data_IF_895806453023
#
_entry.id   IF_895806453023
#
_cell.length_a   1.000
_cell.length_b   1.000
_cell.length_c   1.000
_cell.angle_alpha   90.00
_cell.angle_beta   90.00
_cell.angle_gamma   90.00
#
_symmetry.space_group_name_H-M   'P 1'
#
loop_
_entity.id
_entity.type
_entity.pdbx_description
1 polymer ?
#
# COMPACT_ATOMS: atom_id res chain seq x y z
N UNK A 1 8.19 11.40 3.30
CA UNK A 1 9.18 10.75 2.37
C UNK A 1 10.50 10.37 2.75
N UNK A 2 11.09 10.86 3.75
CA UNK A 2 12.49 11.13 4.27
C UNK A 2 12.63 8.99 4.53
N UNK A 3 11.63 8.33 4.72
CA UNK A 3 11.64 7.01 4.79
C UNK A 3 11.54 6.38 4.02
N UNK A 4 10.97 6.84 2.88
CA UNK A 4 10.72 5.68 1.66
C UNK A 4 12.54 6.24 0.98
N UNK A 5 12.79 7.29 1.14
CA UNK A 5 13.76 7.38 0.30
C UNK A 5 15.21 6.49 0.71
N UNK A 6 14.87 6.72 2.31
CA UNK A 6 16.04 5.56 3.02
C UNK A 6 15.48 4.10 2.81
N UNK A 7 14.68 3.56 3.19
CA UNK A 7 14.43 2.14 3.14
C UNK A 7 14.13 1.73 1.95
N UNK A 8 14.07 2.38 0.53
CA UNK A 8 12.93 1.79 -0.88
C UNK A 8 13.99 2.99 -1.81
N UNK A 9 15.12 3.35 -1.59
CA UNK A 9 16.25 4.19 -2.27
C UNK A 9 16.18 3.00 -3.89
N UNK A 10 16.84 2.28 -3.19
CA UNK A 10 16.77 0.75 -4.84
C UNK A 10 15.71 0.82 -5.42
N UNK A 11 14.08 0.57 -5.01
CA UNK A 11 12.60 -0.09 -5.60
C UNK A 11 12.66 1.76 -6.17
N UNK A 12 12.63 2.92 -5.68
CA UNK A 12 12.81 4.37 -6.26
C UNK A 12 13.46 4.60 -7.41
N UNK A 13 14.29 4.32 -7.27
CA UNK A 13 15.36 4.02 -9.00
C UNK A 13 14.78 3.25 -10.04
N UNK A 14 14.21 1.66 -9.37
CA UNK A 14 13.52 1.23 -10.18
C UNK A 14 12.39 1.53 -11.01
N UNK A 15 11.63 2.21 -10.08
CA UNK A 15 10.13 3.23 -10.89
C UNK A 15 10.70 3.92 -11.51
N UNK A 16 11.63 4.93 -11.12
CA UNK A 16 11.83 6.04 -12.04
C UNK A 16 12.88 5.65 -13.27
N UNK A 17 13.62 4.49 -13.22
CA UNK A 17 14.34 4.05 -14.40
C UNK A 17 15.55 5.32 -14.42
N UNK A 18 15.53 6.09 -15.78
CA UNK A 18 16.14 7.07 -16.26
C UNK A 18 15.43 8.80 -16.32
N UNK A 19 14.05 8.63 -15.18
CA UNK A 19 13.11 9.84 -15.18
C UNK A 19 13.59 10.58 -13.92
N UNK A 20 13.41 11.37 -13.41
CA UNK A 20 14.12 12.30 -12.96
C UNK A 20 12.77 12.53 -11.79
N UNK A 21 13.09 12.59 -10.45
CA UNK A 21 12.18 12.94 -9.43
C UNK A 21 12.74 13.78 -8.39
N UNK A 22 11.57 15.15 -8.64
CA UNK A 22 11.96 16.02 -7.53
C UNK A 22 11.03 16.61 -6.47
N UNK A 23 11.34 16.80 -5.65
CA UNK A 23 10.33 16.77 -4.14
C UNK A 23 10.65 18.42 -3.45
N UNK A 24 9.48 19.26 -4.06
CA UNK A 24 9.91 20.29 -3.34
C UNK A 24 8.66 20.86 -2.09
N UNK A 25 9.36 20.61 -0.82
CA UNK A 25 8.38 21.46 0.31
C UNK A 25 7.51 22.52 -0.12
N UNK A 26 6.16 22.53 -0.03
CA UNK A 26 5.46 23.59 -0.62
C UNK A 26 5.20 25.02 0.60
N UNK A 27 5.95 24.42 1.71
CA UNK A 27 5.91 25.67 3.35
C UNK A 27 5.99 24.38 4.34
N UNK A 28 6.91 25.34 5.18
CA UNK A 28 7.52 24.50 6.66
C UNK A 28 6.55 24.71 7.91
N UNK A 29 5.64 23.73 7.52
CA UNK A 29 4.75 23.96 8.57
C UNK A 29 4.25 22.26 8.81
N UNK A 30 3.02 21.92 10.23
CA UNK A 30 2.81 20.47 10.61
C UNK A 30 1.62 19.85 9.67
N UNK A 31 1.13 20.50 8.49
CA UNK A 31 1.06 20.24 7.60
C UNK A 31 1.31 20.57 5.98
N UNK A 32 2.69 20.41 5.62
CA UNK A 32 3.12 20.52 4.81
C UNK A 32 3.19 19.80 3.64
N UNK A 33 2.38 20.14 1.87
CA UNK A 33 2.17 19.62 1.09
C UNK A 33 3.71 19.59 0.84
N UNK A 34 3.84 18.59 -0.33
CA UNK A 34 4.94 18.22 -0.90
C UNK A 34 4.60 17.99 -2.47
N UNK A 35 4.98 19.11 -3.10
CA UNK A 35 4.84 18.81 -4.29
C UNK A 35 6.03 18.13 -5.39
N UNK A 36 5.98 16.86 -5.96
CA UNK A 36 6.17 15.68 -6.46
C UNK A 36 6.12 16.30 -8.05
N UNK A 37 7.24 16.41 -8.68
CA UNK A 37 7.73 16.60 -10.02
C UNK A 37 8.55 15.81 -10.41
N UNK A 38 7.95 15.11 -12.11
CA UNK A 38 8.38 14.35 -12.81
C UNK A 38 9.01 14.92 -13.97
N UNK A 39 10.19 14.58 -14.24
CA UNK A 39 11.06 14.68 -15.49
C UNK A 39 11.79 13.81 -16.46
N UNK A 40 11.86 14.25 -17.55
CA UNK A 40 12.78 13.38 -18.58
C UNK A 40 13.97 13.64 -18.34
N UNK A 41 15.33 13.22 -18.74
CA UNK A 41 16.29 13.39 -18.60
C UNK A 41 16.98 14.37 -19.50
N UNK A 42 16.67 14.28 -20.57
CA UNK A 42 16.60 15.08 -21.94
C UNK A 42 15.54 16.08 -22.48
N UNK A 43 15.65 17.10 -22.88
CA UNK A 43 14.59 17.36 -24.31
C UNK A 43 15.86 17.63 -25.08
N UNK A 44 14.70 17.67 -26.63
CA UNK A 44 13.23 17.09 -26.94
C UNK A 44 12.85 16.31 -26.26
N UNK A 45 12.05 16.12 -25.26
CA UNK A 45 11.35 14.49 -24.95
C UNK A 45 10.70 14.29 -26.24
N UNK A 46 10.72 12.95 -26.44
CA UNK A 46 10.22 12.17 -27.91
C UNK A 46 8.45 12.45 -27.08
N UNK A 47 7.35 11.72 -28.12
CA UNK A 47 5.86 11.71 -27.49
C UNK A 47 6.00 10.21 -26.97
N UNK A 48 6.78 9.45 -26.89
CA UNK A 48 6.81 7.86 -26.29
C UNK A 48 7.71 8.51 -24.70
N UNK A 49 8.71 9.42 -24.29
CA UNK A 49 8.80 9.59 -23.23
C UNK A 49 7.74 10.03 -22.31
N UNK A 50 7.04 10.82 -22.89
CA UNK A 50 5.71 11.34 -22.51
C UNK A 50 5.03 9.89 -21.29
N UNK A 51 4.52 9.41 -22.36
CA UNK A 51 3.76 7.98 -22.02
C UNK A 51 4.48 7.20 -21.13
N UNK A 52 5.74 7.17 -21.60
CA UNK A 52 6.78 6.62 -20.09
C UNK A 52 6.24 7.45 -18.52
N UNK A 53 6.50 8.23 -18.99
CA UNK A 53 6.62 9.35 -17.66
C UNK A 53 5.53 9.52 -16.72
N UNK A 54 3.83 9.19 -17.64
CA UNK A 54 3.18 8.94 -17.01
C UNK A 54 2.76 7.42 -16.24
N UNK A 55 3.47 6.37 -16.75
CA UNK A 55 3.57 5.37 -16.51
C UNK A 55 4.61 5.28 -14.70
N UNK A 56 5.58 5.90 -15.05
CA UNK A 56 6.11 6.13 -14.15
C UNK A 56 5.86 7.07 -12.80
N UNK A 57 5.03 7.78 -13.22
CA UNK A 57 4.15 8.48 -12.21
C UNK A 57 3.27 8.02 -11.36
N UNK A 58 2.63 7.03 -12.22
CA UNK A 58 1.13 6.18 -11.75
C UNK A 58 2.15 5.26 -10.67
N UNK A 59 3.03 4.61 -10.88
CA UNK A 59 3.75 3.65 -10.17
C UNK A 59 4.37 4.08 -9.29
N UNK A 60 4.97 5.28 -9.03
CA UNK A 60 5.28 6.46 -8.04
C UNK A 60 4.04 6.37 -6.90
N UNK A 61 3.32 7.00 -7.29
CA UNK A 61 1.85 7.30 -6.81
C UNK A 61 1.47 5.92 -6.09
N UNK A 62 0.62 4.77 -6.72
CA UNK A 62 0.60 3.43 -6.71
C UNK A 62 1.47 2.96 -5.35
N UNK A 63 2.75 2.67 -5.38
CA UNK A 63 4.20 2.59 -4.57
C UNK A 63 3.81 3.73 -2.94
N UNK A 64 3.86 4.80 -3.39
CA UNK A 64 3.83 5.79 -2.41
C UNK A 64 2.96 5.27 -1.38
N UNK A 65 1.56 5.08 -2.06
CA UNK A 65 -0.07 5.28 -1.49
C UNK A 65 0.21 4.15 -0.37
N UNK A 66 0.41 3.12 -0.97
CA UNK A 66 0.62 1.31 -0.76
C UNK A 66 1.36 1.49 0.39
N UNK A 67 2.95 2.06 0.41
CA UNK A 67 3.49 2.43 1.30
C UNK A 67 3.30 3.17 2.78
N UNK A 68 2.93 4.47 1.98
CA UNK A 68 2.88 5.46 3.39
C UNK A 68 1.16 5.52 4.45
N UNK A 69 0.20 4.42 3.54
CA UNK A 69 -0.51 4.06 4.03
C UNK A 69 -0.27 2.87 5.64
N UNK A 70 0.63 2.64 5.23
CA UNK A 70 1.56 1.06 6.21
C UNK A 70 1.77 2.09 7.58
N UNK A 71 2.94 3.45 6.88
CA UNK A 71 4.05 4.16 8.04
C UNK A 71 3.20 4.76 9.13
N UNK A 72 2.93 4.42 10.35
CA UNK A 72 3.19 4.81 11.70
C UNK A 72 3.90 5.95 12.31
N UNK A 73 4.28 6.80 13.11
CA UNK A 73 4.74 7.88 13.41
C UNK A 73 4.66 7.63 14.73
N UNK A 74 5.29 7.62 15.82
CA UNK A 74 5.65 7.25 17.50
C UNK A 74 6.88 7.85 17.75
N UNK A 75 6.48 8.85 19.25
CA UNK A 75 7.81 9.03 19.70
C UNK A 75 8.39 8.13 20.61
N UNK A 76 9.56 7.87 21.28
CA UNK A 76 10.09 6.84 22.40
C UNK A 76 11.04 7.94 23.25
N UNK A 77 10.81 7.90 24.42
CA UNK A 77 11.84 8.34 25.38
C UNK A 77 12.92 7.54 25.70
N UNK A 78 13.75 7.00 24.92
CA UNK A 78 15.32 6.70 25.08
C UNK A 78 16.60 6.69 25.04
N UNK A 79 17.77 6.75 25.79
CA UNK A 79 18.83 6.95 25.22
C UNK A 79 19.56 7.00 23.70
N UNK A 80 20.37 7.75 23.62
CA UNK A 80 21.26 7.84 22.12
C UNK A 80 21.43 5.88 21.74
N UNK A 81 22.24 5.53 22.76
CA UNK A 81 22.48 4.19 22.59
C UNK A 81 21.80 3.13 22.32
N UNK A 82 20.73 3.09 23.12
CA UNK A 82 19.49 2.34 23.82
C UNK A 82 18.90 2.45 22.10
N UNK A 83 18.58 3.83 21.46
CA UNK A 83 17.91 3.68 20.18
C UNK A 83 18.75 2.94 18.77
N UNK A 84 20.42 3.50 19.16
CA UNK A 84 20.88 2.73 17.82
C UNK A 84 21.20 0.68 18.14
N UNK A 85 20.57 0.41 19.28
CA UNK A 85 20.17 -1.20 19.74
C UNK A 85 18.75 -1.60 19.33
N UNK A 86 17.52 -0.64 19.16
CA UNK A 86 16.90 -0.63 18.79
C UNK A 86 16.59 -0.63 17.58
N UNK A 87 17.38 0.08 16.99
CA UNK A 87 17.50 0.45 15.28
C UNK A 87 17.97 -0.76 14.49
N UNK A 88 19.26 -1.40 15.46
CA UNK A 88 19.97 -2.79 14.76
C UNK A 88 19.22 -3.84 14.89
N UNK A 89 17.83 -4.18 16.26
CA UNK A 89 16.93 -5.08 16.30
C UNK A 89 15.81 -4.71 15.41
N UNK A 90 15.28 -3.44 15.05
CA UNK A 90 13.99 -3.38 14.14
C UNK A 90 14.93 -2.33 12.90
N UNK A 91 14.99 -2.93 11.89
CA UNK A 91 15.88 -2.81 10.86
C UNK A 91 15.08 -2.36 9.89
N UNK A 92 13.65 -2.31 9.92
CA UNK A 92 12.72 -1.83 8.88
C UNK A 92 11.94 -0.56 9.50
N UNK A 93 12.05 -0.55 10.89
CA UNK A 93 12.16 1.15 11.46
C UNK A 93 13.18 2.00 11.33
N UNK A 94 12.50 3.26 11.25
CA UNK A 94 14.14 4.38 10.84
C UNK A 94 12.95 5.27 12.13
N UNK A 95 14.67 5.20 12.96
CA UNK A 95 14.69 6.24 14.13
C UNK A 95 15.47 7.21 14.08
N UNK A 96 14.78 8.38 13.92
CA UNK A 96 15.05 10.10 14.30
C UNK A 96 15.29 10.41 15.14
N UNK A 97 16.64 11.17 15.51
CA UNK A 97 16.96 11.58 16.60
C UNK A 97 16.66 13.05 16.82
N UNK A 98 15.87 13.85 17.28
CA UNK A 98 15.28 14.86 17.51
C UNK A 98 16.53 15.51 18.72
N UNK A 99 16.07 17.21 18.52
CA UNK A 99 16.70 18.08 19.48
C UNK A 99 16.23 17.49 20.98
N UNK A 100 14.92 16.93 20.96
CA UNK A 100 14.34 16.51 22.44
C UNK A 100 15.21 15.40 22.94
N UNK A 101 14.59 15.15 24.57
CA UNK A 101 15.06 13.50 24.70
C UNK A 101 14.18 12.69 23.82
N UNK A 102 13.42 13.02 23.24
CA UNK A 102 12.51 11.91 22.10
C UNK A 102 13.22 11.72 21.27
N UNK A 103 13.08 10.23 20.83
CA UNK A 103 13.37 9.72 19.22
C UNK A 103 12.10 9.41 18.81
N UNK A 104 12.13 10.47 17.64
CA UNK A 104 11.20 9.92 16.47
C UNK A 104 11.31 8.65 16.11
N UNK A 105 10.14 7.68 16.36
CA UNK A 105 10.37 6.18 15.00
C UNK A 105 9.46 6.21 13.99
N UNK A 106 10.05 6.15 12.91
CA UNK A 106 9.10 6.00 11.63
C UNK A 106 8.68 4.46 11.06
N UNK A 107 7.89 4.09 10.21
CA UNK A 107 8.00 2.30 10.04
C UNK A 107 6.75 1.75 9.99
N UNK A 108 6.51 0.85 9.05
CA UNK A 108 5.43 -0.24 9.02
C UNK A 108 4.62 -0.10 10.61
N UNK A 109 3.46 -0.19 10.50
CA UNK A 109 2.32 0.08 11.48
C UNK A 109 2.96 -1.56 12.47
N UNK A 110 2.80 -2.73 12.16
CA UNK A 110 3.00 -4.03 12.32
C UNK A 110 4.36 -3.84 13.34
N UNK A 111 5.51 -3.28 12.95
CA UNK A 111 7.02 -2.97 13.19
C UNK A 111 6.95 -2.17 14.27
N UNK A 112 5.64 -1.15 14.23
CA UNK A 112 6.14 -0.54 15.30
C UNK A 112 5.11 -0.56 16.98
N UNK A 113 4.10 -1.53 16.38
CA UNK A 113 3.62 -2.19 17.28
C UNK A 113 4.10 -3.23 18.08
N UNK A 114 5.27 -4.21 17.83
CA UNK A 114 6.15 -5.30 17.98
C UNK A 114 7.43 -4.59 19.13
N UNK A 115 7.29 -3.18 18.64
CA UNK A 115 8.36 -2.25 18.80
C UNK A 115 8.14 -1.89 20.19
N UNK A 116 6.66 -1.30 20.51
CA UNK A 116 5.95 -1.06 21.39
C UNK A 116 5.76 -1.91 22.73
N UNK A 117 5.58 -3.26 22.29
CA UNK A 117 5.04 -4.42 23.42
C UNK A 117 6.81 -4.84 23.52
N UNK A 118 7.97 -5.02 22.44
CA UNK A 118 9.05 -5.19 23.32
C UNK A 118 9.26 -4.22 24.53
N UNK A 119 9.46 -3.10 24.32
CA UNK A 119 9.57 -1.68 25.41
C UNK A 119 9.11 -1.92 26.60
N UNK A 120 7.43 -2.51 26.50
CA UNK A 120 6.30 -2.69 27.59
C UNK A 120 6.62 -3.88 28.18
N UNK A 121 7.40 -4.92 27.80
CA UNK A 121 7.71 -6.17 28.26
C UNK A 121 9.43 -5.91 29.15
N UNK A 122 10.22 -4.95 28.87
CA UNK A 122 11.52 -4.83 29.31
C UNK A 122 12.00 -3.12 29.58
N UNK A 123 10.88 -2.75 30.54
CA UNK A 123 10.96 -1.24 31.37
C UNK A 123 12.37 -0.95 31.80
N UNK A 124 12.99 -1.88 32.02
CA UNK A 124 14.79 -1.51 32.76
C UNK A 124 15.51 -2.33 32.36
N UNK A 125 16.55 -2.46 31.48
CA UNK A 125 17.87 -2.33 31.37
C UNK A 125 18.61 -1.88 32.04
N UNK A 126 18.83 -1.09 33.32
CA UNK A 126 20.16 -0.18 33.73
C UNK A 126 20.66 -1.07 34.72
N UNK A 127 21.94 -0.88 34.33
CA UNK A 127 23.03 -1.06 35.75
C UNK A 127 23.25 -2.41 35.94
N UNK A 128 24.06 -3.39 35.05
CA UNK A 128 25.22 -3.70 35.77
C UNK A 128 26.32 -4.59 34.87
N UNK A 129 27.28 -4.31 34.23
CA UNK A 129 28.19 -5.23 33.42
C UNK A 129 29.07 -6.12 34.38
N UNK A 130 29.92 -7.25 33.92
CA UNK A 130 31.05 -7.24 34.08
C UNK A 130 31.18 -7.93 33.40
N UNK A 131 32.66 -6.62 32.69
CA UNK A 131 33.69 -7.04 31.67
C UNK A 131 34.49 -8.09 31.44
N UNK A 132 34.37 -8.68 30.24
CA UNK A 132 36.07 -9.87 30.45
C UNK A 132 36.13 -9.34 28.76
N UNK A 133 37.31 -8.48 28.93
CA UNK A 133 38.57 -8.79 27.61
C UNK A 133 39.26 -9.94 27.71
N UNK A 134 39.53 -10.11 26.80
CA UNK A 134 40.79 -10.29 25.44
C UNK A 134 40.93 -10.80 24.76
N UNK A 135 41.46 -11.57 23.82
CA UNK A 135 42.03 -10.21 22.90
C UNK A 135 42.15 -10.35 21.23
N UNK A 136 42.86 -9.25 20.64
CA UNK A 136 42.81 -8.85 19.05
C UNK A 136 43.36 -10.64 18.00
N UNK A 137 43.23 -10.89 17.17
CA UNK A 137 43.50 -10.99 16.47
C UNK A 137 43.52 -10.13 14.86
N UNK A 138 44.34 -9.80 14.51
CA UNK A 138 44.77 -8.91 13.25
C UNK A 138 44.69 -10.23 12.11
N UNK A 139 43.98 -9.89 10.77
CA UNK A 139 44.86 -10.11 9.80
C UNK A 139 43.30 -9.46 8.28
N UNK A 140 44.75 -8.20 7.85
CA UNK A 140 43.84 -7.88 6.37
C UNK A 140 44.76 -8.73 5.38
N UNK A 141 43.20 -8.79 4.60
CA UNK A 141 43.94 -8.67 3.37
C UNK A 141 42.29 -8.99 2.08
N UNK A 142 42.12 -7.54 1.71
CA UNK A 142 41.97 -7.66 -0.13
C UNK A 142 40.50 -8.21 -0.73
N UNK A 143 39.58 -7.41 -0.87
CA UNK A 143 38.92 -7.98 -1.97
C UNK A 143 39.09 -8.28 -3.35
N UNK A 144 37.91 -9.21 -3.56
CA UNK A 144 37.94 -9.71 -4.77
C UNK A 144 36.54 -10.32 -5.13
N UNK A 145 35.80 -9.78 -5.69
CA UNK A 145 34.72 -10.84 -5.83
C UNK A 145 34.66 -11.38 -7.14
N UNK A 146 34.12 -12.54 -7.59
CA UNK A 146 32.87 -12.84 -8.14
C UNK A 146 32.04 -13.92 -7.39
N UNK A 147 30.69 -13.41 -8.05
CA UNK A 147 29.80 -14.09 -7.21
C UNK A 147 29.51 -15.44 -8.11
N UNK A 148 29.36 -16.50 -7.01
CA UNK A 148 28.72 -17.70 -7.47
C UNK A 148 27.06 -17.84 -6.94
N UNK A 149 25.94 -18.09 -7.83
CA UNK A 149 24.84 -18.58 -7.27
C UNK A 149 24.75 -19.16 -6.51
N UNK A 150 24.21 -19.18 -5.02
CA UNK A 150 24.17 -19.89 -3.99
C UNK A 150 22.53 -20.51 -4.05
N UNK A 151 22.60 -21.45 -4.10
CA UNK A 151 21.18 -22.28 -3.57
C UNK A 151 21.34 -21.99 -2.26
N UNK A 152 20.72 -21.40 -1.55
CA UNK A 152 20.37 -21.52 0.48
C UNK A 152 20.55 -23.02 0.50
N UNK A 153 21.79 -22.82 2.07
CA UNK A 153 21.32 -24.26 2.36
C UNK A 153 19.97 -24.71 3.31
N UNK A 154 19.77 -25.68 3.44
CA UNK A 154 18.54 -25.82 3.25
C UNK A 154 18.41 -25.93 4.71
N UNK A 155 17.46 -24.99 5.65
CA UNK A 155 17.25 -24.92 6.98
C UNK A 155 17.51 -23.98 7.91
N UNK A 156 16.86 -22.55 7.46
CA UNK A 156 16.56 -21.80 8.42
C UNK A 156 15.58 -20.52 7.54
N UNK A 157 14.50 -21.15 7.00
CA UNK A 157 13.96 -20.43 6.16
C UNK A 157 12.79 -19.18 7.99
N UNK A 158 12.89 -17.66 7.68
CA UNK A 158 12.80 -16.62 8.42
C UNK A 158 11.42 -16.49 8.64
N UNK A 159 10.40 -16.50 9.23
CA UNK A 159 9.25 -15.77 9.34
C UNK A 159 9.12 -14.26 9.21
N UNK A 160 8.57 -14.04 8.43
CA UNK A 160 8.54 -12.59 7.85
C UNK A 160 7.38 -11.56 9.31
N UNK A 161 6.72 -12.70 9.63
CA UNK A 161 5.52 -12.09 11.01
C UNK A 161 6.44 -12.29 12.28
N UNK A 162 6.83 -13.00 12.73
CA UNK A 162 7.76 -13.33 13.93
C UNK A 162 9.13 -12.90 14.12
N UNK A 163 9.97 -12.89 12.63
CA UNK A 163 10.91 -12.84 12.48
C UNK A 163 11.98 -13.94 13.15
N UNK A 164 11.27 -14.90 13.59
CA UNK A 164 12.50 -16.13 14.06
C UNK A 164 11.99 -17.01 12.82
N UNK A 165 12.98 -18.12 12.73
CA UNK A 165 13.21 -19.21 11.90
C UNK A 165 11.93 -19.88 12.28
N UNK A 166 11.48 -20.96 10.89
CA UNK A 166 10.20 -21.12 10.74
C UNK A 166 10.72 -22.62 11.38
N UNK A 167 10.16 -23.47 12.35
CA UNK A 167 10.41 -24.70 12.61
C UNK A 167 9.69 -25.17 11.63
N UNK A 168 10.33 -26.38 10.79
CA UNK A 168 9.80 -27.36 9.91
C UNK A 168 8.42 -28.03 10.08
N UNK A 169 8.18 -28.40 11.19
CA UNK A 169 6.68 -28.96 11.48
C UNK A 169 5.84 -27.40 11.72
N UNK A 170 6.10 -26.65 11.69
CA UNK A 170 5.05 -25.74 11.48
C UNK A 170 5.42 -24.58 10.67
N UNK A 171 5.29 -24.94 9.75
CA UNK A 171 6.22 -24.19 8.47
C UNK A 171 4.63 -24.18 7.92
N UNK A 172 4.11 -23.24 6.76
CA UNK A 172 3.19 -23.30 6.00
C UNK A 172 3.91 -22.46 4.46
N UNK A 173 3.19 -23.13 3.76
CA UNK A 173 3.69 -22.59 2.35
C UNK A 173 2.25 -21.94 1.85
N UNK A 174 2.25 -20.95 1.41
CA UNK A 174 1.42 -20.09 0.53
C UNK A 174 1.01 -20.73 -1.09
N UNK A 175 0.13 -20.40 -1.82
CA UNK A 175 0.42 -20.79 -3.26
C UNK A 175 1.13 -19.99 -3.78
N UNK A 176 1.45 -18.80 -3.59
CA UNK A 176 2.22 -17.98 -3.95
C UNK A 176 3.96 -17.75 -3.49
N UNK A 177 4.13 -19.46 -2.88
CA UNK A 177 5.41 -19.45 -2.68
C UNK A 177 6.34 -19.10 -1.22
N UNK A 178 5.09 -17.83 -0.40
CA UNK A 178 6.01 -17.62 0.45
C UNK A 178 5.59 -18.37 2.03
N UNK A 179 6.31 -18.26 2.71
CA UNK A 179 6.36 -19.34 4.22
C UNK A 179 6.30 -18.98 4.68
N UNK A 180 5.04 -19.42 5.94
CA UNK A 180 4.96 -18.60 7.30
C UNK A 180 5.25 -19.82 8.62
N UNK A 181 5.47 -19.06 9.93
CA UNK A 181 4.85 -20.11 11.09
C UNK A 181 3.48 -19.87 10.86
N UNK A 182 2.59 -21.52 10.90
CA UNK A 182 1.07 -21.70 11.05
C UNK A 182 0.56 -21.15 11.62
N UNK A 183 0.96 -20.43 12.86
CA UNK A 183 -0.08 -19.61 14.40
C UNK A 183 0.42 -18.35 13.63
N UNK A 184 1.32 -17.63 13.23
CA UNK A 184 1.84 -16.39 12.76
C UNK A 184 0.45 -16.17 11.57
N UNK A 185 0.75 -16.69 10.28
CA UNK A 185 -0.26 -16.74 9.38
C UNK A 185 -2.14 -16.99 9.58
N UNK A 186 -2.28 -17.81 10.37
CA UNK A 186 -3.62 -18.00 11.20
C UNK A 186 -3.77 -16.51 11.63
N UNK A 187 -3.40 -15.93 12.56
CA UNK A 187 -3.65 -14.71 13.05
C UNK A 187 -3.35 -13.69 12.06
N UNK A 188 -2.72 -13.85 11.19
CA UNK A 188 -2.83 -12.38 9.98
C UNK A 188 -4.29 -12.92 9.49
N UNK A 189 -4.34 -13.90 9.14
CA UNK A 189 -5.50 -14.43 8.19
C UNK A 189 -6.40 -14.26 8.95
N UNK A 190 -7.05 -14.15 10.26
CA UNK A 190 -7.97 -13.90 11.30
C UNK A 190 -8.36 -12.69 11.02
N UNK A 191 -7.35 -11.30 10.96
CA UNK A 191 -7.54 -10.22 10.33
C UNK A 191 -7.91 -9.92 8.94
N UNK A 192 -6.83 -10.43 7.84
CA UNK A 192 -7.00 -9.96 6.52
C UNK A 192 -6.48 -11.20 5.89
N UNK A 193 -7.35 -12.26 4.94
CA UNK A 193 -6.70 -13.24 4.41
C UNK A 193 -6.23 -13.12 3.42
N UNK A 194 -4.75 -12.09 3.77
CA UNK A 194 -4.01 -11.94 2.40
C UNK A 194 -2.68 -12.36 2.92
N UNK A 195 -1.81 -12.84 1.93
CA UNK A 195 -0.08 -12.69 2.33
C UNK A 195 0.52 -11.72 2.40
N UNK A 196 1.11 -11.66 3.76
CA UNK A 196 1.63 -10.67 4.05
C UNK A 196 2.93 -10.06 3.32
N UNK A 197 3.39 -10.68 2.45
CA UNK A 197 4.47 -10.51 1.65
C UNK A 197 4.16 -10.24 0.66
N UNK A 198 3.27 -10.59 -0.44
CA UNK A 198 3.11 -10.05 -1.92
C UNK A 198 1.74 -9.53 -1.65
N UNK A 199 0.78 -9.64 -0.68
CA UNK A 199 -1.03 -9.31 -1.34
C UNK A 199 -1.60 -9.69 -1.72
N UNK A 200 -1.43 -11.57 -2.10
CA UNK A 200 -2.52 -11.93 -2.87
C UNK A 200 -3.80 -12.90 -2.23
N UNK A 201 -4.77 -12.84 -2.01
CA UNK A 201 -6.04 -12.46 -1.37
C UNK A 201 -6.33 -14.26 -1.31
N UNK A 202 -6.56 -14.87 0.08
CA UNK A 202 -6.53 -16.09 0.27
C UNK A 202 -8.16 -15.98 0.94
N UNK A 203 -9.34 -17.20 0.58
CA UNK A 203 -10.30 -16.81 0.61
C UNK A 203 -11.43 -15.37 0.33
N UNK A 204 -12.32 -15.10 1.20
CA UNK A 204 -13.20 -14.04 0.60
C UNK A 204 -12.92 -13.02 1.50
N UNK A 205 -12.25 -11.84 0.97
CA UNK A 205 -11.89 -10.28 1.31
C UNK A 205 -13.30 -9.75 1.60
N UNK A 206 -13.42 -9.31 2.76
CA UNK A 206 -14.96 -8.38 3.06
C UNK A 206 -14.05 -6.97 3.40
N UNK A 207 -14.67 -5.68 2.44
CA UNK A 207 -14.21 -4.32 2.78
C UNK A 207 -14.67 -3.76 4.20
N UNK A 208 -14.63 -2.51 3.64
CA UNK A 208 -14.79 -1.71 4.95
C UNK A 208 -16.51 0.07 3.86
N UNK A 209 -16.86 -0.57 2.98
CA UNK A 209 -17.59 0.43 2.57
C UNK A 209 -19.17 0.09 3.74
N UNK A 210 -19.53 1.31 3.90
CA UNK A 210 -20.78 1.48 4.53
C UNK A 210 -21.51 0.52 4.67
N UNK A 211 -22.70 -0.04 5.38
CA UNK A 211 -23.90 -0.39 5.24
C UNK A 211 -25.10 0.57 4.65
N UNK A 212 -25.88 -0.40 4.22
CA UNK A 212 -27.11 0.67 3.48
C UNK A 212 -27.09 1.07 2.25
N UNK A 213 -25.98 1.14 1.23
CA UNK A 213 -26.05 1.49 0.32
C UNK A 213 -26.76 0.26 -1.18
N UNK A 214 -26.99 1.44 -1.95
CA UNK A 214 -27.14 0.31 -2.91
C UNK A 214 -26.43 0.74 -4.61
N UNK A 215 -26.69 0.06 -5.27
CA UNK A 215 -25.77 -0.09 -6.60
C UNK A 215 -27.31 -0.68 -7.74
N UNK A 216 -27.47 0.34 -8.06
CA UNK A 216 -28.45 0.13 -9.95
C UNK A 216 -27.65 0.83 -11.02
N UNK A 217 -28.45 -0.40 -11.51
CA UNK A 217 -27.67 -0.49 -13.02
C UNK A 217 -29.11 -0.21 -14.36
N UNK A 218 -28.40 0.87 -14.82
CA UNK A 218 -29.62 1.49 -16.39
C UNK A 218 -28.77 1.32 -17.39
N UNK A 219 -29.63 0.63 -18.21
CA UNK A 219 -28.94 0.28 -19.66
C UNK A 219 -29.70 1.98 -20.52
N UNK A 220 -28.89 2.32 -21.56
CA UNK A 220 -28.87 3.47 -22.50
C UNK A 220 -28.01 2.78 -23.58
N UNK A 221 -29.16 3.08 -25.03
CA UNK A 221 -28.71 3.47 -26.12
C UNK A 221 -27.21 4.20 -26.76
N UNK A 222 -27.00 5.27 -25.90
CA UNK A 222 -26.06 6.02 -26.47
C UNK A 222 -24.57 5.19 -25.85
N UNK A 223 -23.78 5.31 -26.62
CA UNK A 223 -22.40 4.88 -27.40
C UNK A 223 -21.51 5.47 -26.31
N UNK A 224 -20.21 4.66 -25.88
CA UNK A 224 -19.18 5.72 -25.92
C UNK A 224 -18.18 5.63 -26.24
N UNK A 225 -17.23 6.47 -26.64
CA UNK A 225 -16.29 6.70 -27.65
C UNK A 225 -15.39 5.63 -27.05
N UNK A 226 -15.19 4.42 -28.55
CA UNK A 226 -13.92 3.25 -28.78
C UNK A 226 -15.31 2.07 -28.67
N UNK A 227 -16.60 2.61 -28.34
CA UNK A 227 -17.51 1.37 -27.81
C UNK A 227 -19.08 1.62 -28.75
N UNK A 228 -18.54 2.46 -30.45
CA UNK A 228 -19.64 2.75 -31.14
C UNK A 228 -20.32 1.67 -31.60
N UNK A 229 -20.37 0.59 -31.45
CA UNK A 229 -21.35 -0.76 -31.79
C UNK A 229 -22.56 -1.17 -30.60
N UNK A 230 -21.83 -0.92 -29.34
CA UNK A 230 -22.64 -0.76 -28.05
C UNK A 230 -23.44 -0.12 -27.35
N UNK A 231 -24.58 -0.44 -26.44
CA UNK A 231 -24.73 0.70 -25.58
C UNK A 231 -23.88 0.91 -24.96
N UNK A 232 -24.48 1.73 -23.45
CA UNK A 232 -24.12 1.79 -22.07
C UNK A 232 -24.66 1.43 -20.98
N UNK A 233 -24.19 0.25 -20.08
CA UNK A 233 -24.51 0.38 -18.79
C UNK A 233 -23.91 1.67 -17.77
N UNK A 234 -25.00 2.64 -17.31
CA UNK A 234 -25.11 3.39 -16.49
C UNK A 234 -25.46 2.70 -14.95
N UNK A 235 -24.22 2.74 -14.24
CA UNK A 235 -24.01 2.34 -12.79
C UNK A 235 -24.37 3.31 -12.08
N UNK A 236 -25.35 3.08 -10.74
CA UNK A 236 -25.47 4.22 -9.64
C UNK A 236 -25.40 3.85 -8.30
N UNK A 237 -24.34 4.38 -7.90
CA UNK A 237 -24.02 3.96 -6.40
C UNK A 237 -24.42 4.74 -5.56
N UNK A 238 -25.10 4.58 -4.31
CA UNK A 238 -25.74 5.60 -3.34
C UNK A 238 -25.38 4.76 -2.32
N UNK A 239 -24.44 5.47 -1.35
CA UNK A 239 -24.10 5.52 -0.16
C UNK A 239 -24.51 6.30 1.18
N UNK A 240 -25.56 6.05 2.35
CA UNK A 240 -25.82 7.37 2.47
C UNK A 240 -25.25 7.76 3.73
N UNK A 241 -25.22 8.88 3.85
CA UNK A 241 -24.18 9.08 5.55
C UNK A 241 -24.69 8.65 6.89
N UNK A 242 -23.88 8.22 7.96
CA UNK A 242 -24.09 7.34 9.01
C UNK A 242 -22.81 7.64 10.00
N UNK A 243 -22.78 6.67 10.88
CA UNK A 243 -22.11 6.42 11.87
C UNK A 243 -20.77 5.71 11.40
N UNK A 244 -19.62 6.00 12.05
CA UNK A 244 -18.67 5.43 11.99
C UNK A 244 -18.92 3.99 12.80
N UNK A 245 -18.38 2.22 12.16
CA UNK A 245 -18.42 1.07 13.42
C UNK A 245 -16.92 1.06 13.06
N UNK A 246 -17.00 0.10 14.14
CA UNK A 246 -15.33 -0.51 14.21
C UNK A 246 -14.49 -0.63 13.52
N UNK A 247 -15.15 -1.17 12.65
CA UNK A 247 -14.12 -0.98 11.48
C UNK A 247 -13.56 0.04 10.37
N UNK A 248 -14.08 0.99 10.91
CA UNK A 248 -13.43 2.22 10.56
C UNK A 248 -12.61 3.36 10.69
N UNK A 249 -11.94 4.43 10.06
CA UNK A 249 -11.06 4.92 10.89
C UNK A 249 -11.33 5.47 12.14
N UNK A 250 -12.56 5.94 12.48
CA UNK A 250 -13.22 6.72 13.57
C UNK A 250 -13.93 5.95 14.05
N UNK A 251 -14.29 5.53 15.05
CA UNK A 251 -15.79 4.49 15.13
C UNK A 251 -16.31 5.43 16.47
N UNK A 252 -18.02 5.74 15.99
CA UNK A 252 -18.83 6.15 16.57
C UNK A 252 -18.82 7.92 15.90
N UNK A 253 -17.87 8.38 15.12
CA UNK A 253 -18.06 9.52 14.77
C UNK A 253 -18.92 9.40 13.29
N UNK A 254 -19.45 10.84 12.93
CA UNK A 254 -20.39 10.61 11.94
C UNK A 254 -19.62 10.83 10.75
N UNK A 255 -20.24 10.13 9.17
CA UNK A 255 -19.63 9.84 8.07
C UNK A 255 -20.79 10.95 7.43
N UNK A 256 -20.04 11.49 6.29
CA UNK A 256 -20.92 11.92 4.70
C UNK A 256 -20.77 10.99 3.80
N UNK A 257 -22.22 10.84 3.15
CA UNK A 257 -22.46 9.75 2.36
C UNK A 257 -21.79 9.98 0.87
N UNK A 258 -22.38 9.18 0.20
CA UNK A 258 -22.00 9.58 -1.24
C UNK A 258 -22.54 8.54 -2.68
N UNK A 259 -23.13 9.77 -3.64
CA UNK A 259 -23.40 9.52 -5.09
C UNK A 259 -22.92 9.54 -5.90
N UNK A 260 -22.73 8.23 -6.67
CA UNK A 260 -22.06 7.93 -7.86
C UNK A 260 -22.06 7.48 -9.16
N UNK A 261 -22.40 8.44 -10.11
CA UNK A 261 -22.19 7.62 -11.53
C UNK A 261 -20.74 6.52 -12.30
N UNK A 262 -20.88 5.31 -12.97
CA UNK A 262 -19.80 5.12 -13.64
C UNK A 262 -20.61 4.30 -14.80
N UNK A 263 -19.54 3.98 -15.81
CA UNK A 263 -20.42 3.80 -17.05
C UNK A 263 -19.21 2.48 -17.68
N UNK A 264 -19.88 1.80 -18.31
CA UNK A 264 -19.36 0.72 -19.22
C UNK A 264 -20.10 0.43 -20.22
N UNK A 265 -19.14 -0.33 -21.29
CA UNK A 265 -20.15 -0.36 -22.65
C UNK A 265 -21.21 -1.65 -22.38
N UNK A 266 -22.22 -2.01 -23.02
CA UNK A 266 -23.12 -2.65 -23.16
C UNK A 266 -22.38 -3.83 -23.61
N UNK A 267 -21.54 -4.42 -23.37
CA UNK A 267 -20.17 -5.22 -24.43
C UNK A 267 -20.25 -6.81 -23.21
N UNK A 268 -20.00 -7.69 -24.11
CA UNK A 268 -20.03 -9.19 -23.93
C UNK A 268 -19.05 -8.98 -22.36
N UNK A 269 -17.84 -8.11 -22.79
CA UNK A 269 -17.05 -7.81 -21.81
C UNK A 269 -17.32 -6.69 -20.73
N UNK A 270 -17.83 -5.80 -21.05
CA UNK A 270 -18.73 -4.50 -20.05
C UNK A 270 -19.31 -5.69 -19.06
N UNK A 271 -20.57 -6.31 -19.52
CA UNK A 271 -21.41 -6.97 -19.13
C UNK A 271 -20.23 -7.93 -18.02
N UNK A 272 -19.35 -8.46 -18.10
CA UNK A 272 -18.87 -9.74 -16.79
C UNK A 272 -18.10 -8.59 -16.24
N UNK A 273 -17.49 -7.29 -16.50
CA UNK A 273 -17.11 -5.97 -15.66
C UNK A 273 -17.87 -6.09 -14.54
N UNK A 274 -19.00 -5.66 -14.82
CA UNK A 274 -20.61 -5.26 -14.35
C UNK A 274 -20.33 -6.31 -13.19
N UNK A 275 -20.66 -7.33 -13.35
CA UNK A 275 -20.95 -8.89 -12.53
C UNK A 275 -20.01 -9.11 -11.65
N UNK A 276 -18.09 -9.06 -12.00
CA UNK A 276 -17.63 -8.91 -10.97
C UNK A 276 -17.77 -7.37 -9.90
N UNK A 277 -17.90 -6.20 -10.65
CA UNK A 277 -18.05 -5.04 -9.87
C UNK A 277 -19.48 -5.60 -8.85
N UNK A 278 -20.66 -5.87 -9.06
CA UNK A 278 -21.78 -6.14 -8.26
C UNK A 278 -21.34 -7.06 -7.00
N UNK A 279 -20.50 -8.02 -7.30
CA UNK A 279 -19.59 -8.86 -6.63
C UNK A 279 -18.72 -7.94 -5.50
N UNK A 280 -18.07 -7.10 -6.02
CA UNK A 280 -17.51 -6.57 -5.01
C UNK A 280 -17.90 -5.74 -4.64
N UNK A 281 -18.94 -5.04 -4.52
CA UNK A 281 -20.00 -4.24 -4.28
C UNK A 281 -20.71 -4.92 -2.88
N UNK A 282 -21.31 -6.08 -2.99
CA UNK A 282 -21.35 -7.07 -2.25
C UNK A 282 -20.64 -7.64 -1.38
N UNK A 283 -19.49 -7.68 -1.85
CA UNK A 283 -18.05 -7.91 -0.56
C UNK A 283 -17.65 -6.36 -0.10
N UNK A 284 -18.46 -5.43 0.35
CA UNK A 284 -18.03 -4.11 0.63
C UNK A 284 -16.51 -3.65 0.05
N UNK A 285 -16.29 -3.85 -1.44
CA UNK A 285 -14.91 -3.31 -1.25
C UNK A 285 -14.98 -2.18 -2.28
N UNK A 286 -16.18 -1.59 -3.26
CA UNK A 286 -16.00 -0.53 -3.91
C UNK A 286 -15.83 0.50 -3.37
N UNK A 287 -16.13 0.97 -2.06
CA UNK A 287 -15.98 1.96 -1.26
C UNK A 287 -15.10 1.54 0.25
N UNK A 288 -15.12 3.31 0.84
CA UNK A 288 -14.62 2.86 2.05
C UNK A 288 -14.65 4.30 2.96
N UNK A 289 -14.91 4.14 3.98
CA UNK A 289 -14.40 5.64 4.75
C UNK A 289 -12.78 6.29 5.09
N UNK A 290 -12.86 7.25 4.53
CA UNK A 290 -10.87 7.81 4.23
C UNK A 290 -11.44 9.82 4.03
N UNK A 291 -10.21 9.97 3.64
CA UNK A 291 -9.51 10.92 3.14
C UNK A 291 -10.36 11.29 1.86
N UNK A 292 -10.99 12.49 1.59
CA UNK A 292 -11.82 12.75 0.05
C UNK A 292 -9.94 13.26 -0.82
N UNK A 293 -10.01 12.80 -2.00
CA UNK A 293 -8.68 13.12 -2.63
C UNK A 293 -8.65 14.56 -3.25
N UNK A 294 -10.27 14.90 -3.63
CA UNK A 294 -10.52 16.04 -4.55
C UNK A 294 -11.03 17.22 -3.09
N UNK A 295 -11.61 16.50 -2.16
CA UNK A 295 -11.91 18.13 -1.49
C UNK A 295 -11.18 18.05 0.21
N UNK A 296 -9.93 17.17 0.08
CA UNK A 296 -9.26 17.18 1.49
C UNK A 296 -10.13 16.69 2.97
N UNK A 297 -11.26 16.67 2.85
CA UNK A 297 -12.17 16.39 4.32
C UNK A 297 -12.05 14.98 4.41
N UNK A 298 -12.13 14.95 5.69
CA UNK A 298 -11.89 13.58 6.42
C UNK A 298 -13.01 13.28 6.67
N UNK A 299 -13.84 11.73 6.94
CA UNK A 299 -14.92 11.39 6.90
C UNK A 299 -15.88 11.35 5.79
N UNK A 300 -15.04 11.02 4.92
CA UNK A 300 -15.99 10.73 3.88
C UNK A 300 -16.17 9.26 3.06
N UNK A 301 -17.34 9.01 2.15
CA UNK A 301 -17.12 7.92 1.50
C UNK A 301 -16.44 8.30 0.35
N UNK A 302 -15.41 7.00 0.51
CA UNK A 302 -14.39 7.48 -1.37
C UNK A 302 -14.21 5.93 -1.79
N UNK A 303 -13.70 6.17 -2.96
CA UNK A 303 -13.64 5.17 -3.76
C UNK A 303 -12.37 4.26 -3.21
N UNK A 304 -12.61 2.90 -3.27
CA UNK A 304 -11.23 2.08 -2.76
C UNK A 304 -10.73 1.20 -3.90
N UNK A 305 -9.89 1.71 -4.24
CA UNK A 305 -8.96 1.45 -5.24
C UNK A 305 -9.29 0.27 -6.35
N UNK A 306 -10.26 0.71 -6.98
CA UNK A 306 -11.54 0.04 -8.14
C UNK A 306 -11.67 1.45 -8.51
N UNK A 307 -11.05 1.65 -10.07
CA UNK A 307 -11.34 2.41 -10.88
C UNK A 307 -12.73 2.46 -11.70
N UNK A 308 -13.63 3.88 -11.58
CA UNK A 308 -14.83 3.59 -12.50
C UNK A 308 -14.37 4.94 -13.02
N UNK A 309 -15.22 4.60 -14.80
CA UNK A 309 -15.29 5.31 -14.91
C UNK A 309 -16.51 6.18 -14.99
N UNK A 310 -16.31 7.50 -14.90
CA UNK A 310 -17.52 8.64 -14.12
C UNK A 310 -17.85 9.41 -14.87
N UNK A 311 -17.16 9.86 -16.57
CA UNK A 311 -17.57 10.33 -17.42
C UNK A 311 -17.42 9.76 -18.78
N UNK A 312 -18.68 9.65 -19.59
CA UNK A 312 -18.61 9.19 -20.91
C UNK A 312 -17.34 9.73 -21.86
N UNK A 313 -16.43 11.01 -21.56
CA UNK A 313 -16.18 11.77 -22.48
C UNK A 313 -14.60 12.15 -21.30
N UNK A 314 -13.87 12.73 -22.41
CA UNK A 314 -12.35 13.23 -21.97
C UNK A 314 -11.32 12.22 -21.62
N UNK A 315 -11.55 11.02 -21.81
CA UNK A 315 -10.15 9.72 -21.72
C UNK A 315 -9.57 9.75 -20.68
N UNK A 316 -8.61 8.93 -19.83
CA UNK A 316 -8.07 8.91 -19.21
C UNK A 316 -8.41 9.69 -17.42
N UNK A 317 -8.09 10.83 -18.56
CA UNK A 317 -7.32 12.10 -17.50
C UNK A 317 -8.50 12.68 -16.90
N UNK A 318 -9.79 12.21 -17.63
CA UNK A 318 -11.35 12.84 -17.43
C UNK A 318 -11.45 11.81 -16.55
N UNK A 319 -11.31 10.43 -16.20
CA UNK A 319 -11.94 9.50 -15.23
C UNK A 319 -12.94 8.84 -16.73
N UNK A 320 -12.61 9.34 -18.00
CA UNK A 320 -13.82 8.70 -18.89
C UNK A 320 -13.41 7.85 -19.97
N UNK A 321 -14.23 8.19 -21.17
CA UNK A 321 -14.16 7.11 -22.38
C UNK A 321 -13.52 8.66 -23.78
N UNK A 322 -12.63 7.75 -24.84
CA UNK A 322 -12.04 6.54 -25.01
C UNK A 322 -11.09 6.31 -24.45
N UNK A 323 -11.16 5.15 -23.58
CA UNK A 323 -9.85 4.31 -23.00
C UNK A 323 -9.91 2.89 -23.36
N UNK A 324 -8.68 2.19 -24.26
CA UNK A 324 -8.77 1.04 -24.65
C UNK A 324 -8.62 0.33 -23.64
N UNK A 325 -7.81 0.12 -22.93
CA UNK A 325 -6.86 -0.74 -21.79
C UNK A 325 -7.95 -0.54 -20.25
N UNK A 326 -9.24 0.22 -20.29
CA UNK A 326 -9.64 0.89 -19.04
C UNK A 326 -10.34 -1.12 -19.00
N UNK A 327 -10.99 -1.76 -19.20
CA UNK A 327 -11.76 -2.95 -19.21
C UNK A 327 -10.66 -4.08 -18.54
N UNK A 328 -9.34 -4.34 -18.94
CA UNK A 328 -8.46 -5.08 -18.68
C UNK A 328 -8.14 -4.30 -17.28
N UNK A 329 -7.47 -2.98 -17.09
CA UNK A 329 -7.17 -2.93 -15.77
C UNK A 329 -8.11 -2.99 -14.96
N UNK A 330 -9.31 -3.04 -14.99
CA UNK A 330 -10.67 -2.78 -13.55
C UNK A 330 -10.76 -4.37 -13.31
N UNK A 331 -10.29 -5.27 -14.33
CA UNK A 331 -10.62 -6.37 -14.16
C UNK A 331 -9.12 -7.16 -13.51
N UNK A 332 -8.05 -6.72 -13.61
CA UNK A 332 -6.87 -6.92 -12.51
C UNK A 332 -6.88 -5.92 -11.56
N UNK A 333 -7.56 -5.04 -11.43
CA UNK A 333 -7.52 -4.69 -9.56
C UNK A 333 -8.69 -5.50 -8.89
N UNK A 334 -10.11 -5.64 -9.50
CA UNK A 334 -11.02 -6.27 -8.91
C UNK A 334 -10.13 -7.81 -8.68
N UNK A 335 -9.04 -8.68 -9.41
CA UNK A 335 -8.67 -9.38 -9.41
C UNK A 335 -7.61 -9.36 -7.88
N UNK A 336 -6.65 -8.52 -8.10
CA UNK A 336 -5.97 -8.08 -6.76
C UNK A 336 -6.77 -7.77 -5.61
N UNK A 337 -8.12 -7.94 -5.55
CA UNK A 337 -8.95 -7.89 -4.60
C UNK A 337 -9.69 -9.35 -4.08
N UNK A 338 -9.73 -10.32 -4.62
CA UNK A 338 -9.94 -11.61 -4.46
C UNK A 338 -11.28 -11.45 -5.45
N UNK A 339 -11.51 -10.65 -6.27
CA UNK A 339 -12.91 -10.63 -7.13
C UNK A 339 -12.11 -11.61 -8.49
N UNK A 340 -12.80 -12.87 -9.09
CA UNK A 340 -12.76 -13.33 -9.66
C UNK A 340 -13.87 -14.07 -10.47
#
# INVERSE_FOLDING_TARGET
MEYIKKKYDEKLKRILGHFVIEFKAANSGPHSTVQVNFRAPSEPAYSSDRVHLDFVRQRFITFYQRTASDLQLTSLHVTPHRAEDLQRKFPLLFFKSGSSKDTAVCGPFAHVQKLKEFISQNPKSSGNSPVKRDPARSQSYKSSAPSPKLSKPPGNEICPICMEPIPPEKKKALQCMHSFCKDCLQRAFDYKPVCPICGEVYGTLKGTQPDGGTMDIRTSSACLPGYERHGTLVIHYHIPSGIQKEEHPNPGQPFEGASRTAYLPDSSEGRKVLELLRKAFNQRLIFTIGRSSTSGRNNMVTWNDIHHKTSMHGGPTSYGYPDPDYLNRVQEELKAKGIK
#
